data_IF_476824954597
#
_entry.id   IF_476824954597
#
_cell.length_a   1.000
_cell.length_b   1.000
_cell.length_c   1.000
_cell.angle_alpha   90.00
_cell.angle_beta   90.00
_cell.angle_gamma   90.00
#
_symmetry.space_group_name_H-M   'P 1'
#
loop_
_entity.id
_entity.type
_entity.pdbx_description
1 polymer ?
#
# COMPACT_ATOMS: atom_id res chain seq x y z
N UNK A 1 4.52 10.56 -21.63
CA UNK A 1 5.69 11.03 -20.78
C UNK A 1 5.83 11.65 -19.32
N UNK A 2 5.22 10.90 -18.25
CA UNK A 2 5.62 11.63 -16.74
C UNK A 2 6.50 10.70 -16.25
N UNK A 3 7.39 11.65 -16.33
CA UNK A 3 8.89 10.82 -15.59
C UNK A 3 8.96 12.11 -14.42
N UNK A 4 9.35 11.42 -12.96
CA UNK A 4 9.55 12.10 -11.68
C UNK A 4 9.74 11.58 -10.86
N UNK A 5 9.80 11.95 -9.62
CA UNK A 5 9.89 11.17 -7.96
C UNK A 5 8.84 11.62 -7.38
N UNK A 6 8.42 10.17 -7.13
CA UNK A 6 7.06 9.72 -6.70
C UNK A 6 7.49 9.33 -4.92
N UNK A 7 7.04 9.75 -3.96
CA UNK A 7 6.76 9.68 -2.87
C UNK A 7 5.56 8.77 -2.46
N UNK A 8 5.37 7.84 -1.84
CA UNK A 8 4.75 6.79 -0.97
C UNK A 8 4.92 6.93 0.11
N UNK A 9 4.07 7.65 1.42
CA UNK A 9 3.65 7.43 2.54
C UNK A 9 3.05 6.74 3.12
N UNK A 10 2.92 5.50 3.33
CA UNK A 10 2.29 4.50 4.31
C UNK A 10 1.81 4.77 5.44
N UNK A 11 0.92 5.59 6.12
CA UNK A 11 0.70 5.97 7.18
C UNK A 11 0.24 4.73 8.42
N UNK A 12 -0.77 4.44 8.07
CA UNK A 12 -1.28 3.91 9.00
C UNK A 12 -2.74 3.13 8.32
N UNK A 13 -2.76 1.75 8.98
CA UNK A 13 -4.00 0.79 8.49
C UNK A 13 -5.36 1.28 9.68
N UNK A 14 -6.34 1.01 9.32
CA UNK A 14 -7.48 0.67 9.61
C UNK A 14 -8.43 -0.14 9.48
N UNK A 15 -9.21 -0.70 10.49
CA UNK A 15 -9.98 -2.36 10.48
C UNK A 15 -9.10 -3.33 10.03
N UNK A 16 -7.84 -3.42 10.12
CA UNK A 16 -7.35 -4.61 9.57
C UNK A 16 -7.58 -5.82 9.77
N UNK A 17 -8.64 -6.29 8.55
CA UNK A 17 -8.96 -7.79 9.53
C UNK A 17 -7.57 -8.89 9.94
N UNK A 18 -7.70 -9.20 11.56
CA UNK A 18 -7.13 -9.72 12.04
C UNK A 18 -7.15 -11.65 11.45
N UNK A 19 -6.27 -12.31 11.08
CA UNK A 19 -6.59 -13.78 10.47
C UNK A 19 -6.87 -14.79 11.84
N UNK A 20 -6.08 -14.09 12.94
CA UNK A 20 -5.87 -15.58 14.07
C UNK A 20 -5.97 -15.01 15.71
N UNK A 21 -5.39 -14.14 16.10
CA UNK A 21 -5.51 -13.51 17.52
C UNK A 21 -4.63 -12.60 17.63
N UNK A 22 -3.57 -11.82 16.93
CA UNK A 22 -2.84 -10.80 17.45
C UNK A 22 -1.94 -10.59 15.94
N UNK A 23 -2.51 -9.97 14.93
CA UNK A 23 -2.14 -10.15 13.46
C UNK A 23 -0.75 -9.51 13.83
N UNK A 24 0.36 -9.47 12.71
CA UNK A 24 1.95 -8.72 12.30
C UNK A 24 1.70 -8.59 11.04
N UNK A 25 0.85 -7.74 10.74
CA UNK A 25 0.54 -6.70 9.45
C UNK A 25 1.60 -6.19 9.11
N UNK A 26 1.85 -6.38 7.38
CA UNK A 26 3.03 -5.36 6.78
C UNK A 26 2.18 -5.14 5.64
N UNK A 27 2.85 -4.11 4.85
CA UNK A 27 2.54 -3.81 3.37
C UNK A 27 3.72 -3.80 2.20
N UNK A 28 3.41 -4.15 1.46
CA UNK A 28 4.06 -4.44 0.36
C UNK A 28 3.84 -3.59 -0.97
N UNK A 29 4.55 -2.84 -1.48
CA UNK A 29 4.07 -2.32 -3.02
C UNK A 29 5.19 -2.18 -3.64
N UNK A 30 4.97 -2.10 -4.70
CA UNK A 30 5.78 -2.18 -6.66
C UNK A 30 4.52 -1.34 -7.46
N UNK A 31 5.75 -0.75 -8.25
CA UNK A 31 4.87 -0.04 -9.56
C UNK A 31 4.82 -1.08 -10.68
N UNK A 32 3.58 -0.62 -11.44
CA UNK A 32 2.89 -1.62 -12.50
C UNK A 32 3.27 -3.14 -12.51
N UNK A 33 4.64 -3.53 -12.95
CA UNK A 33 5.06 -4.73 -13.27
C UNK A 33 6.12 -5.09 -12.37
N UNK A 34 6.60 -3.80 -12.22
CA UNK A 34 7.86 -4.10 -11.49
C UNK A 34 8.27 -5.12 -9.98
N UNK A 35 9.40 -5.88 -11.12
CA UNK A 35 10.17 -7.01 -9.59
C UNK A 35 10.31 -6.26 -8.41
N UNK A 36 10.74 -5.38 -8.26
CA UNK A 36 11.36 -4.29 -7.16
C UNK A 36 10.12 -4.31 -5.97
N UNK A 37 9.95 -5.18 -5.12
CA UNK A 37 8.74 -4.90 -4.12
C UNK A 37 9.64 -4.33 -2.88
N UNK A 38 9.25 -3.46 -2.41
CA UNK A 38 9.18 -2.54 -1.15
C UNK A 38 8.08 -3.17 -0.60
N UNK A 39 8.75 -3.42 1.29
CA UNK A 39 8.11 -3.55 2.17
C UNK A 39 8.26 -2.90 3.48
N UNK A 40 7.28 -2.49 4.34
CA UNK A 40 7.26 -1.98 5.68
C UNK A 40 8.06 -2.95 6.81
N UNK A 41 7.96 -2.28 7.76
CA UNK A 41 8.17 -2.59 8.97
C UNK A 41 6.66 -3.72 9.72
N UNK A 42 6.81 -4.78 10.08
CA UNK A 42 6.02 -5.73 10.88
C UNK A 42 5.70 -4.72 11.89
N UNK A 43 4.16 -4.48 12.18
CA UNK A 43 3.48 -4.31 13.34
C UNK A 43 2.69 -4.97 14.16
N UNK A 44 3.17 -5.62 15.02
CA UNK A 44 2.00 -6.69 16.13
C UNK A 44 1.38 -5.76 16.55
N UNK A 45 -0.15 -6.62 16.90
CA UNK A 45 -0.54 -6.66 18.04
C UNK A 45 -1.74 -5.60 18.02
N UNK A 46 -2.20 -4.73 17.09
CA UNK A 46 -2.87 -3.63 16.55
C UNK A 46 -3.31 -4.20 14.99
N UNK A 47 -4.99 -4.20 14.93
CA UNK A 47 -5.77 -3.78 14.17
C UNK A 47 -5.68 -2.66 13.40
N UNK A 48 -5.16 -1.43 14.31
CA UNK A 48 -4.85 0.25 13.64
C UNK A 48 -3.26 -0.14 13.51
N UNK A 49 -2.29 -0.64 12.50
CA UNK A 49 -0.73 -0.69 12.80
C UNK A 49 -0.80 0.69 12.06
N UNK A 50 0.58 1.78 12.57
CA UNK A 50 1.21 3.05 11.90
C UNK A 50 2.39 2.38 11.80
N UNK A 51 2.42 2.31 10.11
CA UNK A 51 3.77 2.38 9.37
C UNK A 51 4.79 3.48 9.60
N UNK A 52 3.78 4.47 9.20
CA UNK A 52 4.59 5.77 8.91
C UNK A 52 6.00 5.80 8.35
N UNK A 53 6.25 4.92 6.86
CA UNK A 53 7.01 4.94 6.43
C UNK A 53 6.92 5.52 4.78
N UNK A 54 8.08 5.71 4.79
CA UNK A 54 8.39 6.79 3.18
C UNK A 54 9.24 5.81 2.07
N UNK A 55 8.35 5.63 0.99
CA UNK A 55 8.62 5.44 -0.24
C UNK A 55 9.19 6.10 -1.16
N UNK A 56 10.42 6.08 -1.58
CA UNK A 56 10.94 6.84 -2.96
C UNK A 56 11.02 6.08 -4.17
N UNK A 57 10.47 6.51 -5.46
CA UNK A 57 10.12 5.68 -6.58
C UNK A 57 10.80 6.90 -7.46
N UNK A 58 11.55 6.05 -8.98
CA UNK A 58 11.24 7.17 -9.76
C UNK A 58 10.74 6.29 -10.75
N UNK A 59 8.91 7.59 -11.37
CA UNK A 59 8.59 7.09 -12.19
C UNK A 59 8.72 7.14 -13.38
N UNK A 60 8.43 6.25 -14.55
CA UNK A 60 8.69 6.61 -15.98
C UNK A 60 7.52 6.02 -16.72
N UNK A 61 6.50 7.10 -17.05
CA UNK A 61 5.18 6.55 -17.26
C UNK A 61 4.79 5.44 -16.65
N UNK A 62 4.62 5.05 -15.51
CA UNK A 62 4.52 3.83 -14.56
C UNK A 62 2.76 4.83 -14.13
N UNK A 63 1.62 3.49 -14.12
CA UNK A 63 0.34 4.26 -14.38
C UNK A 63 -0.21 3.48 -12.67
N UNK A 64 0.20 2.59 -12.00
CA UNK A 64 -0.09 1.95 -11.05
C UNK A 64 0.87 1.92 -10.02
N UNK A 65 0.19 1.74 -8.65
CA UNK A 65 0.89 1.75 -7.43
C UNK A 65 0.28 0.17 -7.16
N UNK A 66 0.98 -0.81 -6.89
CA UNK A 66 0.47 -1.87 -6.60
C UNK A 66 0.44 -1.80 -4.80
N UNK A 67 -0.51 -1.86 -4.02
CA UNK A 67 -0.37 -1.93 -2.65
C UNK A 67 -1.20 -3.62 -2.31
N UNK A 68 0.04 -4.10 -1.69
CA UNK A 68 -0.70 -5.54 -0.75
C UNK A 68 -0.20 -5.48 0.92
N UNK A 69 -1.26 -6.26 1.81
CA UNK A 69 -1.09 -5.82 3.13
C UNK A 69 -0.94 -7.90 3.13
N UNK A 70 -0.06 -8.30 3.95
CA UNK A 70 -0.29 -9.49 4.31
C UNK A 70 0.51 -9.57 5.91
N UNK A 71 -0.22 -10.82 6.61
CA UNK A 71 0.20 -10.63 7.90
C UNK A 71 0.85 -11.78 7.90
N UNK A 72 2.30 -11.49 8.83
CA UNK A 72 3.61 -12.23 8.74
C UNK A 72 3.11 -13.82 9.81
N UNK A 73 2.59 -14.51 9.41
CA UNK A 73 2.48 -15.73 10.10
C UNK A 73 4.28 -16.59 10.79
N UNK A 74 3.84 -17.15 11.59
CA UNK A 74 5.43 -18.44 11.89
C UNK A 74 4.84 -19.03 10.79
N UNK A 75 4.64 -19.37 9.50
CA UNK A 75 4.37 -20.29 8.44
C UNK A 75 4.34 -19.94 7.23
N UNK A 76 3.31 -19.45 6.51
CA UNK A 76 3.24 -18.83 5.86
C UNK A 76 2.11 -17.79 5.81
N UNK A 77 2.68 -16.50 5.19
CA UNK A 77 1.92 -14.90 5.58
C UNK A 77 0.70 -14.77 4.55
N UNK A 78 -0.02 -15.12 5.23
CA UNK A 78 -1.65 -14.72 4.86
C UNK A 78 -2.11 -13.35 4.20
N UNK A 79 -3.00 -13.50 2.92
CA UNK A 79 -2.90 -12.21 1.92
C UNK A 79 -4.31 -11.46 2.56
N UNK A 80 -3.99 -10.09 3.16
CA UNK A 80 -4.88 -9.84 3.68
C UNK A 80 -6.08 -9.24 2.86
N UNK A 81 -5.36 -8.30 1.73
CA UNK A 81 -5.97 -7.71 0.49
C UNK A 81 -4.59 -7.43 -0.15
N UNK A 82 -5.31 -6.64 -1.50
CA UNK A 82 -4.36 -6.18 -2.70
C UNK A 82 -5.52 -5.40 -3.32
N UNK A 83 -5.06 -4.01 -3.16
CA UNK A 83 -5.64 -2.67 -3.72
C UNK A 83 -4.61 -2.48 -5.00
N UNK A 84 -5.20 -1.00 -6.04
CA UNK A 84 -4.36 -0.86 -6.94
C UNK A 84 -4.69 0.66 -6.91
N UNK A 85 -3.70 1.48 -7.22
CA UNK A 85 -3.40 2.38 -7.03
C UNK A 85 -3.29 3.66 -8.09
N UNK A 86 -4.10 4.28 -8.77
CA UNK A 86 -3.85 5.01 -10.06
C UNK A 86 -3.08 6.01 -10.05
N UNK A 87 -1.93 6.30 -10.75
CA UNK A 87 -1.21 7.66 -10.63
C UNK A 87 -1.39 8.73 -11.11
N UNK A 88 -2.56 8.48 -12.26
CA UNK A 88 -2.87 9.10 -12.70
C UNK A 88 -3.86 10.53 -12.51
N UNK A 89 -4.11 9.65 -11.41
CA UNK A 89 -4.70 11.12 -10.20
C UNK A 89 -3.61 12.45 -9.18
N UNK A 90 -2.47 11.57 -9.04
CA UNK A 90 -1.45 12.46 -8.79
C UNK A 90 -0.49 13.09 -9.32
N UNK A 91 -0.43 12.46 -10.47
CA UNK A 91 0.55 12.95 -11.68
C UNK A 91 -0.31 14.52 -12.25
N UNK A 92 -1.88 14.47 -11.82
CA UNK A 92 -2.11 16.01 -12.07
C UNK A 92 -2.50 16.89 -10.93
N UNK A 93 -2.66 15.89 -9.59
CA UNK A 93 -2.94 16.80 -8.34
C UNK A 93 -1.33 17.29 -7.79
N UNK A 94 -0.17 16.46 -8.41
CA UNK A 94 0.83 16.45 -7.48
C UNK A 94 1.21 15.97 -5.86
N UNK A 95 -0.21 16.11 -5.28
CA UNK A 95 -0.31 15.16 -3.70
C UNK A 95 -2.01 14.88 -3.81
N UNK A 96 -1.84 13.52 -3.06
CA UNK A 96 -3.13 12.74 -2.68
C UNK A 96 -2.89 12.35 -1.18
N UNK A 97 -3.76 12.22 -0.42
CA UNK A 97 -4.12 11.55 0.69
C UNK A 97 -5.44 11.12 0.66
N UNK A 98 -5.00 9.35 0.64
CA UNK A 98 -6.92 8.88 0.64
C UNK A 98 -6.37 7.83 1.36
N UNK A 99 -7.77 7.02 1.43
CA UNK A 99 -7.90 5.96 2.46
C UNK A 99 -8.17 5.16 1.07
N UNK A 100 -7.16 3.45 1.16
CA UNK A 100 -7.51 2.96 0.06
C UNK A 100 -8.01 1.28 0.71
N UNK A 101 -9.76 1.02 0.54
CA UNK A 101 -9.98 0.23 0.84
C UNK A 101 -8.96 -1.08 0.38
N UNK A 102 -9.16 -2.17 1.12
CA UNK A 102 -8.33 -3.55 1.19
C UNK A 102 -9.87 -4.49 0.38
N UNK A 103 -9.59 -5.10 -0.74
CA UNK A 103 -10.89 -5.99 -1.04
C UNK A 103 -10.41 -7.14 -0.44
N UNK A 104 -11.49 -8.62 0.13
CA UNK A 104 -10.65 -9.83 0.12
C UNK A 104 -10.81 -10.64 -0.58
N UNK A 105 -9.56 -11.42 -1.56
CA UNK A 105 -9.40 -12.10 -2.75
C UNK A 105 -10.56 -12.73 -2.46
N UNK A 106 -10.86 -13.50 -1.31
CA UNK A 106 -11.53 -14.57 -1.21
C UNK A 106 -13.35 -14.08 -1.14
N UNK A 107 -13.55 -13.29 -0.81
CA UNK A 107 -14.68 -13.05 -0.75
C UNK A 107 -14.91 -11.67 -1.40
N UNK A 108 -16.26 -11.60 -2.48
CA UNK A 108 -15.86 -10.62 -3.08
C UNK A 108 -17.33 -9.91 -2.32
N UNK A 109 -16.96 -8.31 -1.83
CA UNK A 109 -18.42 -7.78 -0.84
C UNK A 109 -17.79 -7.34 0.44
N UNK A 110 -16.56 -7.95 0.95
CA UNK A 110 -16.11 -7.66 2.29
C UNK A 110 -14.70 -6.99 2.09
N UNK A 111 -14.70 -5.87 2.59
CA UNK A 111 -13.12 -5.22 2.87
C UNK A 111 -12.75 -5.34 3.99
N UNK A 112 -11.45 -5.92 3.53
CA UNK A 112 -9.93 -6.50 5.09
C UNK A 112 -8.99 -5.44 5.81
N UNK A 113 -10.14 -4.37 5.68
CA UNK A 113 -9.29 -3.05 5.99
C UNK A 113 -9.27 -2.14 5.20
N UNK A 114 -8.34 -0.96 5.62
CA UNK A 114 -8.24 0.30 5.10
C UNK A 114 -6.75 0.80 5.21
N UNK A 115 -5.98 0.64 4.40
CA UNK A 115 -4.63 1.76 4.68
C UNK A 115 -4.86 3.21 4.09
N UNK A 116 -4.19 4.42 4.79
CA UNK A 116 -4.33 5.33 4.41
C UNK A 116 -2.90 5.53 3.94
N UNK A 117 -2.75 6.06 2.80
CA UNK A 117 -1.25 6.37 1.46
C UNK A 117 -1.18 7.91 1.31
N UNK A 118 -0.92 8.44 1.66
CA UNK A 118 -0.14 9.41 0.72
C UNK A 118 0.72 9.52 0.00
N UNK A 119 0.28 10.00 -1.66
CA UNK A 119 1.18 10.07 -2.63
C UNK A 119 1.78 11.89 -3.25
N UNK A 120 3.44 12.05 -3.09
CA UNK A 120 3.29 13.11 -3.40
C UNK A 120 3.99 12.72 -4.62
N UNK A 121 4.27 13.75 -5.93
CA UNK A 121 4.85 13.20 -7.03
C UNK A 121 5.62 14.88 -7.39
N UNK A 122 6.56 14.87 -7.55
CA UNK A 122 7.67 16.01 -8.01
C UNK A 122 7.72 15.62 -9.73
N UNK A 123 7.45 15.98 -10.80
CA UNK A 123 7.74 15.95 -11.91
C UNK A 123 9.50 16.53 -12.18
N UNK A 124 9.86 15.59 -12.86
CA UNK A 124 11.38 16.10 -13.19
C UNK A 124 11.44 16.59 -14.96
N UNK A 125 11.73 17.89 -14.58
CA UNK A 125 11.04 18.04 -16.65
C UNK A 125 13.08 17.57 -17.28
#
# INVERSE_FOLDING_TARGET
MTRGKLEVHIVEGKDIKDTDVIGDPYVELWLDNDSSKHKTDTRSGTATPVWDKFFHYFVNDNKVLNLRVLDEDVGADEEIGVAKISLDQVYKNEYIDQWVSLPDAKVSGTCNGQVRVILEFWPTS
#
